data_IF_224395051756
#
_entry.id   IF_224395051756
#
_cell.length_a   1.000
_cell.length_b   1.000
_cell.length_c   1.000
_cell.angle_alpha   90.00
_cell.angle_beta   90.00
_cell.angle_gamma   90.00
#
_symmetry.space_group_name_H-M   'P 1'
#
loop_
_entity.id
_entity.type
_entity.pdbx_description
1 polymer ?
#
# COMPACT_ATOMS: atom_id res chain seq x y z
N UNK A 1 -33.51 2.25 16.37
CA UNK A 1 -33.17 2.69 15.26
C UNK A 1 -34.75 1.82 14.11
N UNK A 2 -35.34 2.60 13.43
CA UNK A 2 -35.79 2.47 12.18
C UNK A 2 -35.00 2.56 10.95
N UNK A 3 -35.16 1.51 10.23
CA UNK A 3 -34.26 0.67 9.14
C UNK A 3 -35.45 2.11 7.96
N UNK A 4 -34.69 3.04 7.48
CA UNK A 4 -34.89 3.57 6.70
C UNK A 4 -34.64 3.38 5.10
N UNK A 5 -36.01 2.77 4.38
CA UNK A 5 -35.86 1.96 2.65
C UNK A 5 -35.98 2.89 1.84
N UNK A 6 -34.72 3.67 1.86
CA UNK A 6 -34.38 4.28 0.75
C UNK A 6 -35.31 4.13 -1.03
N UNK A 7 -36.08 4.32 -0.94
CA UNK A 7 -37.07 4.21 -2.24
C UNK A 7 -36.22 5.32 -3.11
N UNK A 8 -36.04 4.60 -4.15
CA UNK A 8 -35.46 5.32 -5.16
C UNK A 8 -36.16 6.87 -6.20
N UNK A 9 -37.21 6.52 -5.25
CA UNK A 9 -38.35 7.67 -6.44
C UNK A 9 -38.47 9.16 -5.53
N UNK A 10 -38.25 9.99 -6.12
CA UNK A 10 -38.29 11.21 -5.93
C UNK A 10 -38.08 12.05 -4.54
N UNK A 11 -37.38 12.49 -3.92
CA UNK A 11 -37.68 14.20 -3.87
C UNK A 11 -36.26 14.79 -4.40
N UNK A 12 -36.38 16.09 -4.90
CA UNK A 12 -34.91 16.79 -5.36
C UNK A 12 -33.84 17.35 -3.85
N UNK A 13 -32.88 16.69 -3.44
CA UNK A 13 -31.74 17.69 -3.28
C UNK A 13 -30.29 18.20 -4.00
N UNK A 14 -30.64 19.58 -4.42
CA UNK A 14 -29.42 20.13 -5.50
C UNK A 14 -28.68 19.88 -4.95
N UNK A 15 -27.21 19.34 -5.43
CA UNK A 15 -25.26 20.26 -5.31
C UNK A 15 -25.34 19.57 -6.91
N UNK A 16 -25.12 20.79 -7.15
CA UNK A 16 -24.07 20.77 -8.37
C UNK A 16 -23.87 19.83 -9.84
N UNK A 17 -24.87 20.36 -10.25
CA UNK A 17 -24.98 19.58 -11.73
C UNK A 17 -24.05 19.11 -12.54
N UNK A 18 -23.52 17.83 -12.09
CA UNK A 18 -22.53 17.02 -13.47
C UNK A 18 -22.91 16.02 -14.08
N UNK A 19 -23.21 16.47 -15.26
CA UNK A 19 -23.83 15.69 -16.37
C UNK A 19 -22.77 14.59 -16.84
N UNK A 20 -23.53 13.41 -16.46
CA UNK A 20 -22.02 12.30 -16.70
C UNK A 20 -22.37 11.75 -17.96
N UNK A 21 -22.39 12.63 -19.21
CA UNK A 21 -22.13 12.19 -20.71
C UNK A 21 -21.00 12.83 -21.45
N UNK A 22 -20.35 13.83 -20.47
CA UNK A 22 -19.27 14.68 -20.83
C UNK A 22 -17.70 14.86 -20.31
N UNK A 23 -17.78 13.16 -20.04
CA UNK A 23 -16.39 12.34 -19.31
C UNK A 23 -16.13 11.73 -20.28
N UNK A 24 -16.49 10.77 -21.47
CA UNK A 24 -15.70 10.03 -22.02
C UNK A 24 -14.78 11.31 -23.58
N UNK A 25 -15.13 12.32 -23.01
CA UNK A 25 -15.08 13.90 -24.26
C UNK A 25 -13.24 14.15 -24.20
N UNK A 26 -12.98 14.06 -23.00
CA UNK A 26 -11.61 14.42 -22.43
C UNK A 26 -10.57 13.71 -22.37
N UNK A 27 -10.40 12.52 -22.85
CA UNK A 27 -9.24 11.76 -23.22
C UNK A 27 -8.61 12.04 -24.87
N UNK A 28 -7.20 12.95 -24.42
CA UNK A 28 -6.51 13.10 -25.34
C UNK A 28 -6.11 14.96 -25.68
N UNK A 29 -5.22 14.90 -24.20
CA UNK A 29 -4.43 15.81 -23.99
C UNK A 29 -2.88 16.21 -23.53
N UNK A 30 -2.14 15.28 -24.14
CA UNK A 30 -0.21 15.24 -23.63
C UNK A 30 -0.17 16.22 -22.82
N UNK A 31 0.71 15.71 -21.57
CA UNK A 31 0.38 16.35 -20.52
C UNK A 31 2.52 16.93 -20.16
N UNK A 32 2.23 18.22 -20.11
CA UNK A 32 3.74 18.82 -19.77
C UNK A 32 4.21 18.30 -18.52
N UNK A 33 5.82 17.76 -18.05
CA UNK A 33 6.90 17.51 -17.67
C UNK A 33 6.56 18.46 -16.56
N UNK A 34 6.98 18.25 -15.39
CA UNK A 34 7.14 18.84 -13.96
C UNK A 34 8.77 19.17 -14.46
N UNK A 35 9.44 20.40 -13.87
CA UNK A 35 10.94 20.25 -14.02
C UNK A 35 11.84 19.36 -13.26
N UNK A 36 11.89 18.23 -12.99
CA UNK A 36 12.46 17.34 -11.54
C UNK A 36 12.33 15.81 -12.25
N UNK A 37 14.01 15.97 -12.26
CA UNK A 37 14.27 14.13 -13.03
C UNK A 37 12.93 13.23 -12.17
N UNK A 38 13.20 12.19 -12.57
CA UNK A 38 12.36 11.28 -12.31
C UNK A 38 13.40 10.04 -11.36
N UNK A 39 13.12 9.46 -10.48
CA UNK A 39 14.21 8.22 -10.09
C UNK A 39 14.85 7.08 -11.45
N UNK A 40 13.76 7.03 -11.74
CA UNK A 40 14.56 6.66 -12.84
C UNK A 40 15.60 7.09 -13.97
N UNK A 41 14.58 8.17 -14.35
CA UNK A 41 15.87 9.38 -15.41
C UNK A 41 17.10 9.48 -14.13
N UNK A 42 17.15 10.00 -12.74
CA UNK A 42 18.20 9.83 -12.20
C UNK A 42 19.08 8.97 -11.98
N UNK A 43 18.90 7.62 -11.63
CA UNK A 43 19.68 6.64 -11.66
C UNK A 43 19.90 6.21 -13.17
N UNK A 44 19.21 6.23 -14.48
CA UNK A 44 20.03 6.68 -15.80
C UNK A 44 21.11 7.48 -16.20
N UNK A 45 20.88 8.71 -15.70
CA UNK A 45 21.70 9.80 -15.42
C UNK A 45 23.36 9.06 -15.45
N UNK A 46 22.65 8.45 -13.69
CA UNK A 46 23.89 8.73 -12.88
C UNK A 46 24.92 6.83 -13.79
N UNK A 47 24.28 6.04 -14.66
CA UNK A 47 24.63 4.77 -15.27
C UNK A 47 25.69 5.33 -16.40
N UNK A 48 24.85 6.23 -16.81
CA UNK A 48 25.44 6.90 -18.24
C UNK A 48 26.73 7.93 -17.86
N UNK A 49 26.54 8.96 -16.60
CA UNK A 49 27.67 10.16 -16.88
C UNK A 49 28.95 8.68 -15.82
N UNK A 50 28.75 8.03 -14.83
CA UNK A 50 29.51 7.07 -14.28
C UNK A 50 29.37 5.77 -13.64
N UNK A 51 29.39 5.14 -14.91
CA UNK A 51 29.28 3.90 -15.09
C UNK A 51 30.05 3.33 -16.21
N UNK A 52 31.14 2.77 -15.86
CA UNK A 52 31.73 2.19 -17.52
C UNK A 52 31.45 1.58 -18.76
N UNK A 53 31.81 1.60 -19.68
CA UNK A 53 31.48 1.02 -20.99
C UNK A 53 31.27 -0.50 -20.77
N UNK A 54 31.98 -1.30 -20.09
CA UNK A 54 32.49 -2.16 -19.71
C UNK A 54 31.78 -3.43 -18.17
N UNK A 55 31.65 -2.40 -17.48
CA UNK A 55 31.24 -2.94 -15.82
C UNK A 55 29.89 -1.93 -15.49
N UNK A 56 29.41 -0.94 -16.00
CA UNK A 56 28.50 0.07 -15.63
C UNK A 56 28.67 0.36 -13.99
N UNK A 57 28.08 0.88 -13.31
CA UNK A 57 28.12 1.56 -12.22
C UNK A 57 27.54 0.94 -10.88
N UNK A 58 28.52 0.83 -9.84
CA UNK A 58 27.76 0.58 -8.62
C UNK A 58 26.86 1.01 -8.06
N UNK A 59 25.64 0.46 -7.21
CA UNK A 59 24.10 1.14 -5.98
C UNK A 59 25.25 2.32 -5.70
N UNK A 60 26.21 2.40 -4.89
CA UNK A 60 26.94 3.26 -3.85
C UNK A 60 27.86 4.26 -4.80
N UNK A 61 28.09 4.12 -5.79
CA UNK A 61 28.47 5.28 -6.82
C UNK A 61 26.81 5.96 -7.37
N UNK A 62 26.07 5.42 -7.89
CA UNK A 62 24.71 5.92 -8.08
C UNK A 62 24.13 6.45 -7.40
N UNK A 63 23.80 5.93 -6.43
CA UNK A 63 23.23 6.84 -4.67
C UNK A 63 23.88 8.30 -4.61
N UNK A 64 25.30 7.87 -4.41
CA UNK A 64 26.41 9.43 -4.20
C UNK A 64 26.30 10.60 -5.29
N UNK A 65 25.97 9.68 -6.92
CA UNK A 65 25.95 10.98 -7.21
C UNK A 65 24.90 11.88 -7.69
N UNK A 66 23.66 10.62 -7.16
CA UNK A 66 22.42 11.00 -7.21
C UNK A 66 22.23 12.31 -5.92
N UNK A 67 23.03 12.09 -4.74
CA UNK A 67 23.00 13.07 -3.79
C UNK A 67 23.65 14.19 -4.18
N UNK A 68 24.42 14.17 -5.01
CA UNK A 68 25.49 15.59 -5.21
C UNK A 68 24.83 16.04 -6.32
N UNK A 69 24.13 15.44 -7.48
CA UNK A 69 23.75 16.23 -8.60
C UNK A 69 22.20 16.93 -8.75
N UNK A 70 21.30 16.12 -7.43
CA UNK A 70 19.54 16.36 -7.02
C UNK A 70 19.34 16.81 -5.99
N UNK A 71 18.71 17.70 -5.85
CA UNK A 71 17.90 18.21 -4.52
C UNK A 71 17.10 17.42 -3.88
N UNK A 72 17.85 15.53 -3.95
CA UNK A 72 16.52 15.00 -2.89
C UNK A 72 16.39 14.79 -1.89
N UNK A 73 15.37 14.24 -1.01
CA UNK A 73 15.31 13.85 0.20
C UNK A 73 16.12 12.67 0.68
N UNK A 74 17.04 12.60 1.48
CA UNK A 74 18.17 11.80 1.60
C UNK A 74 17.66 10.40 2.12
N UNK A 75 16.58 10.84 3.55
CA UNK A 75 15.95 9.71 4.21
C UNK A 75 14.98 8.74 3.87
N UNK A 76 14.33 9.24 2.35
CA UNK A 76 13.71 8.49 1.09
C UNK A 76 13.75 8.11 0.35
N UNK A 77 14.98 9.08 -0.85
CA UNK A 77 15.60 8.84 -1.74
C UNK A 77 16.13 7.51 -2.04
N UNK A 78 16.75 6.51 -0.48
CA UNK A 78 17.37 5.39 -0.86
C UNK A 78 16.23 4.12 -1.46
N UNK A 79 14.96 4.45 -0.50
CA UNK A 79 14.08 3.15 -0.66
C UNK A 79 13.69 3.57 -2.54
N UNK A 80 13.37 4.64 -3.25
CA UNK A 80 13.52 4.86 -4.70
C UNK A 80 14.62 4.12 -5.09
N UNK A 81 15.66 4.57 -4.95
CA UNK A 81 16.60 3.98 -6.07
C UNK A 81 16.52 2.28 -5.52
N UNK A 82 16.90 2.17 -4.36
CA UNK A 82 16.74 0.44 -4.04
C UNK A 82 15.56 -0.45 -5.23
N UNK A 83 13.96 0.41 -4.68
CA UNK A 83 13.18 -0.48 -5.95
C UNK A 83 13.29 -0.32 -7.37
N UNK A 84 13.89 0.58 -7.92
CA UNK A 84 13.98 1.16 -8.95
C UNK A 84 15.32 0.08 -9.52
N UNK A 85 16.44 -0.03 -8.61
CA UNK A 85 17.35 -1.05 -9.37
C UNK A 85 16.84 -2.52 -9.43
N UNK A 86 16.18 -2.64 -7.99
CA UNK A 86 15.29 -4.38 -8.25
C UNK A 86 14.39 -4.60 -9.65
N UNK A 87 13.40 -3.44 -9.87
CA UNK A 87 12.61 -3.76 -10.58
C UNK A 87 12.86 -3.43 -12.44
N UNK A 88 14.26 -2.62 -12.29
CA UNK A 88 14.76 -2.56 -13.27
C UNK A 88 15.73 -3.56 -13.73
N UNK A 89 16.24 -4.40 -13.10
CA UNK A 89 17.01 -5.69 -13.43
C UNK A 89 16.04 -6.84 -13.85
N UNK A 90 14.91 -6.59 -12.70
CA UNK A 90 13.61 -7.91 -13.23
C UNK A 90 13.01 -7.51 -14.60
N UNK A 91 12.88 -6.51 -14.96
CA UNK A 91 12.03 -5.59 -16.57
C UNK A 91 13.38 -5.78 -17.50
N UNK A 92 14.68 -6.51 -16.85
CA UNK A 92 15.01 -6.57 -18.01
C UNK A 92 16.02 -5.05 -18.21
N UNK A 93 15.31 -4.01 -17.99
CA UNK A 93 16.17 -2.33 -18.38
C UNK A 93 17.50 -2.12 -17.74
N UNK A 94 17.94 -3.19 -16.92
CA UNK A 94 19.35 -3.17 -16.30
C UNK A 94 19.75 -4.40 -16.22
N UNK A 95 20.79 -4.30 -16.86
CA UNK A 95 22.04 -5.59 -16.98
C UNK A 95 23.12 -5.57 -15.55
N UNK A 96 22.87 -6.34 -15.14
CA UNK A 96 24.33 -6.90 -13.93
C UNK A 96 25.26 -7.41 -14.72
N UNK A 97 25.99 -6.91 -15.08
CA UNK A 97 27.38 -7.32 -15.76
C UNK A 97 27.89 -8.48 -14.31
N UNK A 98 27.83 -9.83 -14.89
CA UNK A 98 28.79 -11.10 -14.37
C UNK A 98 29.97 -11.08 -13.54
N UNK A 99 30.32 -11.74 -11.98
CA UNK A 99 30.06 -12.85 -12.29
C UNK A 99 29.88 -13.58 -10.54
N UNK A 100 29.26 -14.41 -9.98
CA UNK A 100 29.41 -15.25 -8.97
C UNK A 100 28.11 -15.29 -8.71
N UNK A 101 27.17 -16.32 -8.26
CA UNK A 101 26.06 -16.73 -7.48
C UNK A 101 26.19 -16.08 -6.34
N UNK A 102 25.06 -15.52 -5.33
CA UNK A 102 24.88 -15.19 -4.17
C UNK A 102 25.57 -13.96 -3.50
N UNK A 103 25.08 -12.81 -3.23
CA UNK A 103 25.60 -11.55 -2.07
C UNK A 103 25.61 -10.22 -2.75
N UNK A 104 26.21 -9.35 -2.37
CA UNK A 104 25.08 -7.77 -2.13
C UNK A 104 26.15 -7.47 -2.77
N UNK A 105 26.79 -7.54 -4.11
CA UNK A 105 27.62 -6.72 -5.01
C UNK A 105 27.45 -6.49 -6.25
N UNK A 106 27.58 -5.52 -7.17
CA UNK A 106 26.88 -5.78 -8.36
C UNK A 106 27.64 -4.21 -9.35
N UNK A 107 27.89 -4.47 -10.84
CA UNK A 107 27.57 -3.56 -11.49
C UNK A 107 26.78 -3.60 -11.92
N UNK A 108 25.97 -2.27 -12.55
CA UNK A 108 24.53 -2.08 -13.48
C UNK A 108 24.68 -1.31 -14.73
N UNK A 109 24.06 -1.70 -15.72
CA UNK A 109 24.35 -0.94 -16.96
C UNK A 109 22.93 -0.86 -17.33
N UNK A 110 22.46 0.07 -18.64
CA UNK A 110 21.25 -0.28 -19.11
C UNK A 110 21.43 -1.41 -20.56
N UNK A 111 20.51 -1.74 -20.42
CA UNK A 111 20.35 -2.53 -21.50
C UNK A 111 20.33 -1.69 -22.84
N UNK A 112 21.52 -2.46 -24.07
CA UNK A 112 21.00 -1.92 -24.89
C UNK A 112 20.02 -1.87 -26.20
N UNK A 113 18.96 -3.21 -25.54
CA UNK A 113 17.62 -3.12 -26.25
C UNK A 113 16.59 -3.24 -24.95
N UNK A 114 15.40 -2.44 -25.54
CA UNK A 114 14.48 -3.06 -24.45
C UNK A 114 13.61 -3.70 -25.31
N UNK A 115 13.02 -5.15 -24.68
CA UNK A 115 11.75 -5.68 -25.22
C UNK A 115 10.63 -4.64 -26.08
N UNK A 116 10.23 -5.06 -26.78
CA UNK A 116 9.45 -4.04 -27.89
C UNK A 116 7.82 -4.19 -27.12
N UNK A 117 7.81 -2.70 -27.00
CA UNK A 117 6.66 -2.20 -26.05
C UNK A 117 5.49 -2.51 -27.00
N UNK A 118 4.55 -3.75 -26.57
CA UNK A 118 3.30 -3.72 -27.38
C UNK A 118 2.41 -2.68 -27.19
N UNK A 119 2.79 -1.61 -28.26
CA UNK A 119 1.40 -0.57 -28.07
C UNK A 119 1.82 0.49 -29.67
N UNK A 120 0.62 -1.09 -30.55
CA UNK A 120 0.20 -0.76 -31.40
C UNK A 120 -1.11 -1.53 -31.93
N UNK A 121 -1.88 -0.59 -32.36
CA UNK A 121 -3.68 -0.61 -32.35
C UNK A 121 -3.84 -2.06 -33.22
N UNK A 122 -5.20 -2.49 -32.52
CA UNK A 122 -6.04 -3.02 -33.30
C UNK A 122 -7.27 -2.64 -32.31
N UNK A 123 -8.14 -1.83 -33.01
CA UNK A 123 -9.40 -1.64 -33.16
C UNK A 123 -10.27 -2.74 -33.47
N UNK A 124 -11.08 -3.37 -32.69
CA UNK A 124 -12.33 -3.91 -32.96
C UNK A 124 -13.46 -4.22 -31.89
N UNK A 125 -14.84 -3.89 -32.21
CA UNK A 125 -15.94 -3.94 -31.04
C UNK A 125 -16.40 -4.98 -30.58
N UNK A 126 -17.47 -4.81 -29.64
CA UNK A 126 -17.69 -5.40 -28.38
C UNK A 126 -18.69 -6.57 -29.22
N UNK A 127 -17.97 -8.03 -28.90
CA UNK A 127 -19.08 -9.53 -28.95
C UNK A 127 -19.19 -9.68 -27.40
N UNK A 128 -20.06 -10.15 -27.09
CA UNK A 128 -20.78 -10.77 -25.96
C UNK A 128 -19.99 -12.37 -25.92
N UNK A 129 -19.54 -12.83 -24.64
CA UNK A 129 -19.59 -14.25 -24.30
C UNK A 129 -19.55 -14.59 -22.92
N UNK A 130 -20.99 -14.93 -22.70
CA UNK A 130 -21.29 -15.21 -20.83
C UNK A 130 -20.66 -16.12 -20.04
N UNK A 131 -20.86 -15.71 -18.87
CA UNK A 131 -20.07 -16.51 -17.54
C UNK A 131 -20.75 -17.92 -17.70
N UNK A 132 -19.70 -19.12 -17.68
CA UNK A 132 -20.21 -20.29 -17.37
C UNK A 132 -19.33 -20.29 -15.60
N UNK A 133 -20.02 -20.64 -15.02
CA UNK A 133 -19.77 -21.24 -13.30
C UNK A 133 -19.56 -22.95 -13.46
N UNK A 134 -18.33 -23.38 -13.13
CA UNK A 134 -18.56 -24.71 -12.69
C UNK A 134 -17.94 -25.02 -11.11
N UNK A 135 -18.99 -25.41 -10.95
CA UNK A 135 -18.74 -26.26 -9.13
C UNK A 135 -18.13 -27.37 -9.48
N UNK A 136 -17.19 -27.21 -8.13
CA UNK A 136 -16.65 -28.78 -7.98
C UNK A 136 -16.82 -29.02 -6.25
N UNK A 137 -16.70 -29.79 -5.96
CA UNK A 137 -17.60 -30.65 -4.76
C UNK A 137 -16.18 -30.84 -3.60
N UNK A 138 -16.30 -30.83 -2.39
CA UNK A 138 -15.21 -31.01 -1.51
C UNK A 138 -15.94 -32.76 -1.18
N UNK A 139 -14.25 -33.38 -0.54
CA UNK A 139 -14.73 -34.69 -0.07
C UNK A 139 -13.74 -34.15 1.28
N UNK A 140 -14.31 -34.73 2.62
CA UNK A 140 -14.14 -34.51 3.88
C UNK A 140 -13.84 -35.99 4.36
N UNK A 141 -12.60 -36.26 4.91
CA UNK A 141 -12.59 -37.55 5.36
C UNK A 141 -11.61 -37.52 6.58
N UNK A 142 -12.03 -37.97 7.73
CA UNK A 142 -11.73 -37.54 9.34
C UNK A 142 -10.85 -38.68 9.39
N UNK A 143 -9.77 -37.99 10.92
CA UNK A 143 -8.75 -38.73 11.74
C UNK A 143 -8.67 -40.14 11.61
N UNK A 144 -7.05 -40.49 12.52
CA UNK A 144 -6.83 -41.48 13.01
C UNK A 144 -5.35 -41.15 13.73
N UNK A 145 -4.84 -41.20 15.28
CA UNK A 145 -3.77 -40.84 15.93
C UNK A 145 -3.50 -42.22 16.06
N UNK A 146 -2.12 -42.23 15.62
CA UNK A 146 -1.27 -43.35 17.21
C UNK A 146 0.27 -43.37 17.48
N UNK A 147 0.58 -42.93 18.47
CA UNK A 147 2.31 -42.81 18.65
C UNK A 147 2.83 -43.94 18.35
N UNK A 148 4.01 -44.06 18.40
CA UNK A 148 5.13 -44.98 18.35
C UNK A 148 6.25 -44.71 18.14
N UNK A 149 7.44 -44.67 19.28
CA UNK A 149 9.16 -44.56 19.25
C UNK A 149 9.84 -45.50 18.72
N UNK A 150 10.60 -45.36 18.16
CA UNK A 150 11.96 -45.96 18.15
C UNK A 150 12.93 -45.68 17.29
N UNK A 151 14.22 -45.75 17.82
CA UNK A 151 15.48 -45.53 17.43
C UNK A 151 16.39 -45.34 15.89
N UNK A 152 17.45 -44.65 16.45
CA UNK A 152 18.72 -44.15 15.66
C UNK A 152 19.05 -44.63 13.96
N UNK A 153 19.14 -44.36 13.20
CA UNK A 153 20.27 -43.88 12.51
C UNK A 153 20.63 -42.83 11.32
N UNK A 154 21.87 -42.37 11.79
CA UNK A 154 22.58 -41.48 10.64
C UNK A 154 22.00 -41.27 9.17
N UNK A 155 21.49 -39.66 8.94
CA UNK A 155 21.97 -39.47 7.81
C UNK A 155 22.17 -37.77 7.23
N UNK A 156 23.31 -37.29 7.61
CA UNK A 156 23.94 -36.54 7.12
C UNK A 156 23.18 -35.26 5.89
N UNK A 157 22.47 -34.48 6.44
CA UNK A 157 22.03 -33.39 5.13
C UNK A 157 21.95 -31.87 5.74
N UNK A 158 22.72 -31.01 4.84
CA UNK A 158 23.19 -29.80 4.98
C UNK A 158 22.46 -28.82 5.02
N UNK A 159 22.45 -27.92 5.86
CA UNK A 159 21.64 -26.66 6.81
C UNK A 159 21.42 -26.13 5.45
N UNK A 160 20.25 -25.72 4.56
CA UNK A 160 19.90 -24.67 3.91
C UNK A 160 19.44 -23.78 5.12
N UNK A 161 20.91 -22.74 5.29
CA UNK A 161 20.36 -21.52 5.64
C UNK A 161 19.45 -20.71 4.68
N UNK A 162 18.18 -20.40 5.28
CA UNK A 162 17.62 -19.29 4.84
C UNK A 162 17.82 -18.26 4.58
N UNK A 163 18.53 -17.99 2.91
CA UNK A 163 19.05 -16.55 2.74
C UNK A 163 18.12 -15.38 2.88
N UNK A 164 17.96 -14.75 3.54
CA UNK A 164 17.37 -13.80 4.51
C UNK A 164 16.89 -12.69 3.15
N UNK A 165 15.66 -12.44 2.41
CA UNK A 165 15.45 -11.87 1.69
C UNK A 165 15.30 -10.37 2.99
N UNK A 166 15.63 -9.34 2.83
CA UNK A 166 15.19 -8.46 2.70
C UNK A 166 13.71 -7.56 3.19
N UNK A 167 12.92 -8.55 3.66
CA UNK A 167 11.58 -8.48 4.05
C UNK A 167 11.81 -7.39 5.46
N UNK A 168 11.36 -6.17 4.83
CA UNK A 168 11.41 -5.38 6.13
C UNK A 168 10.36 -5.89 7.09
N UNK A 169 10.64 -6.78 8.05
CA UNK A 169 9.74 -7.23 9.12
C UNK A 169 9.23 -6.53 9.74
N UNK A 170 7.58 -6.24 9.33
CA UNK A 170 6.81 -5.46 9.97
C UNK A 170 6.12 -6.40 10.83
N UNK A 171 6.31 -7.98 11.52
CA UNK A 171 5.92 -8.04 12.49
C UNK A 171 6.50 -8.81 13.69
N UNK A 172 7.91 -8.09 13.77
CA UNK A 172 8.65 -8.28 14.94
C UNK A 172 8.20 -6.86 16.13
N UNK A 173 7.26 -7.43 16.53
CA UNK A 173 6.54 -6.86 17.63
C UNK A 173 7.13 -7.67 18.66
N UNK A 174 7.47 -6.86 19.51
CA UNK A 174 7.60 -6.95 21.22
C UNK A 174 8.12 -6.34 21.91
N UNK A 175 8.17 -6.85 23.74
CA UNK A 175 7.50 -5.66 24.63
C UNK A 175 6.42 -4.69 24.21
N UNK A 176 4.99 -5.47 24.55
CA UNK A 176 4.52 -4.70 24.55
C UNK A 176 3.47 -4.85 25.38
N UNK A 177 3.43 -3.63 26.29
CA UNK A 177 2.78 -3.20 27.64
C UNK A 177 1.32 -1.85 27.42
N UNK A 178 0.36 -2.47 28.19
CA UNK A 178 -0.88 -1.37 27.99
C UNK A 178 -1.19 -0.95 28.98
N UNK A 179 -1.35 0.63 29.27
CA UNK A 179 -1.81 1.05 30.19
C UNK A 179 -2.80 2.58 29.96
N UNK A 180 -3.69 2.55 31.30
CA UNK A 180 -4.91 3.47 31.07
C UNK A 180 -4.32 5.07 30.27
N UNK A 181 -5.44 5.48 28.94
CA UNK A 181 -4.85 5.95 28.33
C UNK A 181 -5.71 7.76 28.37
N UNK A 182 -4.62 8.67 29.53
CA UNK A 182 -5.16 9.80 30.17
C UNK A 182 -5.07 10.94 29.16
N UNK A 183 -5.09 11.11 28.38
CA UNK A 183 -4.59 12.12 27.38
C UNK A 183 -4.77 11.13 26.12
N UNK A 184 -4.77 12.20 24.89
CA UNK A 184 -4.45 11.87 23.44
C UNK A 184 -4.76 13.22 22.41
N UNK A 185 -3.55 13.19 21.95
CA UNK A 185 -3.79 14.03 20.73
C UNK A 185 -4.84 13.52 19.38
N UNK A 186 -4.60 11.87 19.36
CA UNK A 186 -5.65 11.45 18.30
C UNK A 186 -7.06 10.70 18.80
N UNK A 187 -7.11 10.74 19.88
CA UNK A 187 -8.07 9.75 20.30
C UNK A 187 -8.71 10.51 21.81
N UNK A 188 -10.02 11.13 21.43
CA UNK A 188 -10.53 12.15 22.37
C UNK A 188 -11.77 10.76 22.61
N UNK A 189 -11.80 10.11 24.05
CA UNK A 189 -13.26 9.87 24.13
C UNK A 189 -13.89 10.99 25.09
N UNK A 190 -15.66 10.97 24.42
CA UNK A 190 -16.63 11.85 25.23
C UNK A 190 -17.89 11.05 25.32
N UNK A 191 -18.24 12.13 26.25
CA UNK A 191 -19.31 11.81 26.77
C UNK A 191 -20.53 12.46 26.46
N UNK A 192 -21.59 12.46 25.60
CA UNK A 192 -22.28 13.25 24.94
C UNK A 192 -23.95 13.17 25.86
N UNK A 193 -23.83 14.32 26.77
CA UNK A 193 -25.59 14.39 27.12
C UNK A 193 -26.47 15.47 26.42
N UNK A 194 -27.62 14.65 26.05
CA UNK A 194 -28.47 15.18 25.15
C UNK A 194 -30.21 15.23 25.61
N UNK A 195 -31.14 15.85 25.27
CA UNK A 195 -32.09 15.94 25.23
C UNK A 195 -32.99 15.34 23.40
N UNK A 196 -33.48 14.06 23.37
CA UNK A 196 -34.72 13.99 22.84
C UNK A 196 -36.02 13.54 22.76
N UNK A 197 -36.79 14.55 22.23
CA UNK A 197 -37.88 14.48 22.62
C UNK A 197 -38.39 14.46 24.34
N UNK A 198 -37.81 15.25 24.09
CA UNK A 198 -37.49 16.10 26.43
C UNK A 198 -37.43 15.01 26.87
N UNK A 199 -36.69 13.62 26.56
CA UNK A 199 -36.23 12.64 27.31
C UNK A 199 -34.34 13.12 27.09
N UNK A 200 -34.06 12.81 28.36
CA UNK A 200 -32.25 12.95 28.60
C UNK A 200 -31.76 11.76 27.98
N UNK A 201 -30.71 11.97 27.59
CA UNK A 201 -29.95 11.28 26.96
C UNK A 201 -28.54 10.94 26.81
N UNK A 202 -27.73 9.92 27.36
CA UNK A 202 -25.97 9.63 27.78
C UNK A 202 -26.01 9.00 26.14
N UNK A 203 -24.30 9.25 25.80
CA UNK A 203 -23.92 8.13 24.62
C UNK A 203 -22.34 8.76 24.62
N UNK A 204 -21.48 7.55 24.60
CA UNK A 204 -20.30 7.55 24.59
C UNK A 204 -19.77 7.74 23.18
N UNK A 205 -18.76 8.77 22.92
CA UNK A 205 -18.68 8.83 21.59
C UNK A 205 -16.55 8.97 21.28
N UNK A 206 -16.10 9.07 20.38
CA UNK A 206 -14.84 9.29 20.23
C UNK A 206 -14.50 10.19 19.20
N UNK A 207 -14.59 11.14 19.19
CA UNK A 207 -13.72 12.43 18.76
C UNK A 207 -12.21 12.22 17.68
N UNK A 208 -12.14 11.94 16.54
CA UNK A 208 -10.90 11.70 15.72
C UNK A 208 -10.63 12.84 14.71
N UNK A 209 -9.27 12.85 13.85
CA UNK A 209 -9.42 13.51 13.22
C UNK A 209 -10.29 13.12 11.65
N UNK A 210 -10.30 14.18 10.90
CA UNK A 210 -10.24 13.84 9.41
C UNK A 210 -9.44 13.15 8.81
N UNK A 211 -9.27 12.03 7.47
CA UNK A 211 -8.59 11.51 7.21
C UNK A 211 -9.14 11.13 5.26
N UNK A 212 -7.94 10.78 4.48
CA UNK A 212 -7.79 10.54 2.99
C UNK A 212 -7.46 9.16 3.24
N UNK A 213 -8.79 8.47 2.28
CA UNK A 213 -8.25 7.14 1.69
C UNK A 213 -8.03 6.81 0.18
N UNK A 214 -6.67 6.10 -0.48
CA UNK A 214 -6.64 6.50 -1.92
C UNK A 214 -6.52 5.24 -2.59
N UNK A 215 -7.49 4.52 -3.79
CA UNK A 215 -8.07 3.68 -3.95
C UNK A 215 -6.42 3.72 -5.23
N UNK A 216 -5.73 3.07 -5.62
CA UNK A 216 -4.91 3.03 -6.49
C UNK A 216 -4.64 2.15 -7.58
N UNK A 217 -5.28 2.15 -8.48
CA UNK A 217 -4.65 1.27 -9.57
C UNK A 217 -4.22 1.29 -10.83
N UNK A 218 -2.82 0.50 -10.89
CA UNK A 218 -2.30 0.29 -12.14
C UNK A 218 -2.72 -0.63 -13.34
N UNK A 219 -3.60 0.71 -13.88
CA UNK A 219 -3.89 0.20 -15.68
C UNK A 219 -3.18 -0.68 -16.42
N UNK A 220 -1.83 -0.56 -16.74
CA UNK A 220 -1.21 -1.23 -17.76
C UNK A 220 -0.99 -2.74 -16.70
N UNK A 221 -0.88 -3.33 -15.27
CA UNK A 221 -1.00 -4.38 -15.38
C UNK A 221 -2.40 -4.77 -14.29
N UNK A 222 -2.89 -4.04 -14.84
CA UNK A 222 -4.70 -4.66 -13.94
C UNK A 222 -4.62 -5.07 -12.87
N UNK A 223 -4.14 -4.41 -11.73
CA UNK A 223 -3.60 -4.10 -10.43
C UNK A 223 -3.68 -3.39 -9.24
N UNK A 224 -4.68 -3.45 -8.42
CA UNK A 224 -5.11 -2.89 -6.90
C UNK A 224 -3.65 -2.68 -6.48
N UNK A 225 -2.83 -1.74 -6.01
CA UNK A 225 -2.24 -1.78 -5.07
C UNK A 225 -3.44 -1.53 -3.59
N UNK A 226 -2.40 -2.32 -2.72
CA UNK A 226 -2.62 -1.79 -1.17
C UNK A 226 -1.63 -1.91 -0.21
N UNK A 227 -1.10 -1.76 0.81
CA UNK A 227 -0.35 -0.79 1.64
C UNK A 227 -0.39 -2.63 2.65
N UNK A 228 0.10 -3.20 3.38
CA UNK A 228 0.29 -3.71 4.17
C UNK A 228 1.01 -3.00 5.40
N UNK A 229 0.11 -3.26 7.06
CA UNK A 229 0.75 -2.09 8.39
C UNK A 229 0.18 -3.28 8.93
N UNK A 230 1.67 -2.91 10.68
CA UNK A 230 0.67 -3.17 11.74
C UNK A 230 -0.24 -2.85 12.36
N UNK A 231 -1.43 -3.15 12.58
CA UNK A 231 -2.23 -2.05 13.31
C UNK A 231 -2.63 -2.45 14.79
N UNK A 232 -2.09 -1.80 15.88
CA UNK A 232 -2.61 -2.10 17.28
C UNK A 232 -3.52 -2.39 17.55
N UNK A 233 -4.99 -1.76 17.01
CA UNK A 233 -5.82 -2.22 17.71
C UNK A 233 -6.39 -3.69 17.37
N UNK A 234 -6.12 -3.89 15.77
CA UNK A 234 -6.55 -5.12 15.13
C UNK A 234 -5.83 -6.61 15.89
N UNK A 235 -4.47 -5.88 16.29
CA UNK A 235 -4.05 -7.17 16.87
C UNK A 235 -4.20 -7.35 18.34
N UNK A 236 -4.64 -6.19 19.36
CA UNK A 236 -5.04 -6.41 20.62
C UNK A 236 -6.25 -6.98 20.45
N UNK A 237 -7.39 -7.02 19.40
CA UNK A 237 -8.63 -6.96 19.26
C UNK A 237 -8.33 -8.83 19.45
N UNK A 238 -7.55 -9.50 18.89
CA UNK A 238 -7.09 -10.41 18.40
C UNK A 238 -6.80 -11.43 19.93
N UNK A 239 -6.80 -10.79 21.08
CA UNK A 239 -6.13 -11.41 22.49
C UNK A 239 -7.45 -11.36 23.20
N UNK A 240 -7.43 -12.86 24.16
CA UNK A 240 -8.51 -13.24 24.88
C UNK A 240 -8.28 -11.94 25.75
N UNK A 241 -10.09 -11.34 26.41
CA UNK A 241 -9.89 -10.64 27.16
C UNK A 241 -9.47 -10.64 28.55
N UNK A 242 -9.51 -12.12 29.17
CA UNK A 242 -9.05 -12.14 30.61
C UNK A 242 -7.38 -12.25 30.57
N UNK A 243 -6.55 -12.14 29.36
CA UNK A 243 -5.19 -12.00 29.08
C UNK A 243 -4.57 -10.69 28.77
N UNK A 244 -5.75 -9.73 28.48
CA UNK A 244 -6.14 -8.08 28.39
C UNK A 244 -5.91 -8.12 29.68
N UNK A 245 -6.50 -8.15 30.54
CA UNK A 245 -6.50 -8.09 32.12
C UNK A 245 -4.86 -7.45 32.46
N UNK A 246 -3.96 -8.13 32.36
CA UNK A 246 -2.31 -8.22 32.17
C UNK A 246 -2.01 -7.13 31.60
N UNK A 247 -1.45 -5.86 32.40
CA UNK A 247 -0.26 -4.97 31.96
C UNK A 247 0.71 -5.02 30.76
N UNK A 248 1.18 -6.59 30.63
CA UNK A 248 2.02 -7.00 29.52
C UNK A 248 1.28 -8.04 28.98
N UNK A 249 1.41 -8.06 27.58
CA UNK A 249 1.21 -8.78 26.25
C UNK A 249 2.04 -10.42 26.38
N UNK A 250 2.12 -11.43 25.93
CA UNK A 250 3.25 -12.12 25.58
C UNK A 250 2.98 -12.20 24.30
N UNK A 251 4.07 -11.52 23.28
CA UNK A 251 4.56 -11.81 22.21
C UNK A 251 4.68 -13.08 21.38
N UNK A 252 5.04 -13.85 22.20
CA UNK A 252 5.47 -14.82 21.66
C UNK A 252 4.43 -16.11 21.51
N UNK A 253 3.18 -15.98 22.25
CA UNK A 253 1.51 -16.18 22.01
C UNK A 253 1.02 -15.53 21.08
N UNK A 254 1.17 -14.64 21.40
CA UNK A 254 0.37 -13.58 20.25
C UNK A 254 1.48 -12.73 19.28
N UNK A 255 2.01 -13.39 18.20
CA UNK A 255 2.94 -12.82 17.09
C UNK A 255 2.20 -11.52 16.31
N UNK A 256 3.13 -10.54 16.37
CA UNK A 256 2.86 -9.51 15.75
C UNK A 256 1.95 -9.47 14.16
N UNK A 257 2.10 -10.89 13.59
CA UNK A 257 1.44 -10.96 12.25
C UNK A 257 0.30 -10.70 12.34
N UNK A 258 -0.28 -11.12 13.81
CA UNK A 258 -1.82 -11.13 13.96
C UNK A 258 -2.57 -9.90 13.58
N UNK A 259 -1.91 -8.69 13.82
CA UNK A 259 -1.99 -7.23 13.47
C UNK A 259 -1.78 -6.76 12.48
N UNK A 260 -1.03 -7.76 11.36
CA UNK A 260 -1.17 -7.47 10.09
C UNK A 260 -2.25 -7.11 8.98
N UNK A 261 -2.56 -5.89 8.74
CA UNK A 261 -3.78 -5.85 7.92
C UNK A 261 -3.13 -5.56 6.43
N UNK A 262 -3.82 -5.61 5.33
CA UNK A 262 -4.19 -5.18 4.24
C UNK A 262 -5.04 -4.08 3.87
N UNK A 263 -4.46 -3.23 3.17
CA UNK A 263 -5.74 -1.59 3.25
C UNK A 263 -4.99 -0.63 2.27
N UNK A 264 -6.38 0.10 1.85
CA UNK A 264 -5.70 0.75 1.41
C UNK A 264 -5.54 2.30 1.69
N UNK A 265 -3.73 2.80 0.81
CA UNK A 265 -3.15 3.73 0.96
C UNK A 265 -3.71 4.99 2.07
N UNK A 266 -3.97 5.36 2.92
CA UNK A 266 -4.89 6.85 4.04
C UNK A 266 -3.53 7.23 4.63
N UNK A 267 -4.02 8.11 5.14
CA UNK A 267 -3.95 9.61 5.90
C UNK A 267 -4.74 10.46 6.97
N UNK A 268 -4.15 11.06 8.09
CA UNK A 268 -5.06 12.22 8.56
C UNK A 268 -4.78 13.79 7.99
N UNK A 269 -5.83 14.21 7.88
CA UNK A 269 -6.15 15.15 7.43
C UNK A 269 -5.50 16.56 8.30
N UNK A 270 -4.34 16.53 9.05
CA UNK A 270 -3.37 16.82 9.66
C UNK A 270 -2.59 18.43 9.46
N UNK A 271 -3.11 18.68 8.09
CA UNK A 271 -1.70 19.63 7.51
C UNK A 271 -3.35 20.64 6.76
N UNK A 272 -2.51 22.26 6.78
CA UNK A 272 -3.36 23.19 6.09
C UNK A 272 -2.55 23.03 4.71
N UNK A 273 -3.43 21.78 3.78
CA UNK A 273 -3.03 21.93 2.44
C UNK A 273 -5.10 21.04 2.26
N UNK A 274 -4.78 21.37 0.95
CA UNK A 274 -5.98 20.78 -0.07
C UNK A 274 -5.93 19.08 -0.21
N UNK A 275 -7.36 18.81 0.14
CA UNK A 275 -7.05 16.97 0.73
C UNK A 275 -6.91 16.20 -0.58
N UNK A 276 -6.43 17.10 -1.92
CA UNK A 276 -6.10 16.31 -3.36
C UNK A 276 -4.49 16.20 -3.53
N UNK A 277 -4.06 17.22 -2.62
CA UNK A 277 -2.28 17.35 -1.99
C UNK A 277 -1.85 16.51 -0.80
N UNK A 278 -3.05 16.60 -0.39
CA UNK A 278 -2.69 15.26 1.27
C UNK A 278 -2.79 13.81 0.48
N UNK A 279 -3.90 13.51 -0.21
CA UNK A 279 -4.12 12.12 -0.57
C UNK A 279 -2.66 11.91 -1.84
N UNK A 280 -1.87 12.61 -2.46
CA UNK A 280 -1.11 12.97 -3.41
C UNK A 280 0.06 12.48 -2.44
N UNK A 281 0.51 13.38 -0.91
CA UNK A 281 1.74 12.93 -0.47
C UNK A 281 1.32 11.68 0.40
N UNK A 282 0.45 10.99 0.52
CA UNK A 282 0.16 9.54 1.20
C UNK A 282 0.64 8.75 -0.11
N UNK A 283 -0.15 8.66 -0.97
CA UNK A 283 0.59 7.75 -2.05
C UNK A 283 1.71 7.73 -2.12
N UNK A 284 2.80 9.13 -2.40
CA UNK A 284 3.98 9.22 -2.64
C UNK A 284 4.87 8.87 -1.35
N UNK A 285 4.33 8.83 0.04
CA UNK A 285 4.96 8.22 1.50
C UNK A 285 4.60 6.97 1.56
N UNK A 286 3.36 6.22 1.42
CA UNK A 286 3.60 4.94 1.66
C UNK A 286 3.58 3.69 0.34
N UNK A 287 3.20 4.55 -0.88
CA UNK A 287 3.07 3.78 -2.17
C UNK A 287 4.81 4.12 -2.99
N UNK A 288 5.26 4.89 -2.61
CA UNK A 288 6.05 5.43 -3.83
C UNK A 288 5.80 5.99 -4.91
N UNK A 289 4.53 6.13 -5.32
CA UNK A 289 4.13 6.58 -6.26
C UNK A 289 3.63 8.46 -6.12
N UNK A 290 4.56 9.19 -6.97
CA UNK A 290 4.59 10.64 -7.38
C UNK A 290 3.38 10.63 -8.23
N UNK A 291 2.34 11.28 -8.18
CA UNK A 291 1.04 10.83 -9.37
C UNK A 291 0.66 12.41 -9.35
N UNK A 292 0.59 12.75 -10.29
CA UNK A 292 0.16 14.09 -10.86
C UNK A 292 -1.57 14.17 -10.13
N UNK A 293 -1.62 15.36 -9.71
CA UNK A 293 -3.28 16.15 -9.06
C UNK A 293 -4.13 15.45 -9.76
N UNK A 294 -4.05 15.85 -11.48
CA UNK A 294 -5.35 15.83 -12.11
C UNK A 294 -5.55 14.12 -12.60
N UNK A 295 -4.92 13.27 -12.00
CA UNK A 295 -5.00 11.59 -12.00
C UNK A 295 -5.72 11.07 -10.85
N UNK A 296 -6.29 12.00 -9.92
CA UNK A 296 -7.24 11.93 -8.75
C UNK A 296 -8.44 12.25 -8.79
N UNK A 297 -9.13 11.46 -8.78
CA UNK A 297 -10.64 11.52 -8.58
C UNK A 297 -11.15 11.40 -7.52
N UNK A 298 -12.34 12.34 -6.72
CA UNK A 298 -12.99 12.18 -5.41
C UNK A 298 -14.15 11.07 -6.03
N UNK A 299 -13.91 10.01 -4.79
CA UNK A 299 -15.31 8.92 -5.42
C UNK A 299 -16.22 9.65 -4.16
N UNK A 300 -15.79 9.43 -2.91
CA UNK A 300 -16.69 9.70 -1.87
C UNK A 300 -16.58 10.17 -0.64
N UNK A 301 -16.99 10.99 -0.07
CA UNK A 301 -16.75 11.50 1.45
C UNK A 301 -18.05 11.14 2.07
N UNK A 302 -17.88 9.69 3.33
CA UNK A 302 -18.59 9.97 4.42
C UNK A 302 -18.27 9.87 5.58
N UNK A 303 -19.31 9.86 6.44
CA UNK A 303 -18.93 9.67 7.68
C UNK A 303 -18.25 8.57 8.52
N UNK A 304 -16.89 8.55 9.31
CA UNK A 304 -16.45 7.25 9.67
C UNK A 304 -16.72 7.75 11.35
N UNK A 305 -17.45 6.95 12.42
CA UNK A 305 -17.00 7.51 13.68
C UNK A 305 -17.73 8.84 13.74
N UNK A 306 -16.82 10.16 14.16
CA UNK A 306 -17.21 11.17 14.52
C UNK A 306 -16.80 12.08 13.61
N UNK A 307 -16.09 11.88 12.72
CA UNK A 307 -15.25 12.15 11.44
C UNK A 307 -15.53 12.29 10.25
N UNK A 308 -15.21 12.73 9.26
CA UNK A 308 -15.10 12.57 7.78
C UNK A 308 -14.07 12.04 7.08
N UNK A 309 -14.27 11.03 6.18
CA UNK A 309 -13.68 10.11 5.25
C UNK A 309 -13.62 10.09 4.01
N UNK A 310 -12.65 10.99 3.72
CA UNK A 310 -12.51 11.42 1.99
C UNK A 310 -11.75 10.02 1.21
N UNK A 311 -12.56 9.78 0.65
CA UNK A 311 -12.37 8.15 -0.76
C UNK A 311 -11.66 9.11 -1.97
N UNK A 312 -10.71 8.83 -2.53
CA UNK A 312 -10.17 9.14 -3.39
C UNK A 312 -9.79 8.04 -4.56
N UNK A 313 -9.97 7.97 -5.83
CA UNK A 313 -8.95 6.74 -6.93
C UNK A 313 -8.05 7.79 -7.23
N UNK A 314 -6.98 7.15 -7.42
CA UNK A 314 -5.71 7.38 -8.26
C UNK A 314 -5.11 6.62 -9.43
N UNK A 315 -5.35 6.46 -10.67
CA UNK A 315 -4.83 6.04 -11.74
C UNK A 315 -4.08 6.15 -11.88
N UNK A 316 -2.32 5.11 -12.03
CA UNK A 316 -0.92 5.17 -11.76
C UNK A 316 -0.72 4.73 -13.61
N UNK A 317 -0.47 4.91 -14.75
CA UNK A 317 -0.10 4.52 -15.87
C UNK A 317 -1.08 4.18 -16.40
#
# INVERSE_FOLDING_TARGET
MRAHVMDKSTEGFLHDGVNYEDVEVRRRKKKQHHSRPSTSQMVHNAITQIGSKEKGASVQKIKKYIYANYKVNLNKIDLFINKYMKKGVRDGRLIKSTGFRNGAIGFFKIAAKPKPDFSEKRTLTPEKRKRKRLEKQVPVISQVVSEGEIDSSNSSNSQLSPVSSFTTVMDLIDDVSLQPLTSSQFVNPLRMHYKQNDIEKIWDLVSLHESVSIIIFNVDKQKLILVRQFRPAVYYSGIPPEERASSTINTAKYPGIRGLTLEFCAGIVDKSKELVQIAREEVLEECGYDVPLEHFEKVITYRQVSTLYHVWCGSIW
#
